data_IF_602249433521
#
_entry.id   IF_602249433521
#
_cell.length_a   1.000
_cell.length_b   1.000
_cell.length_c   1.000
_cell.angle_alpha   90.00
_cell.angle_beta   90.00
_cell.angle_gamma   90.00
#
_symmetry.space_group_name_H-M   'P 1'
#
loop_
_entity.id
_entity.type
_entity.pdbx_description
1 polymer ?
#
# COMPACT_ATOMS: atom_id res chain seq x y z
N UNK A 1 -7.34 14.27 77.28
CA UNK A 1 -7.98 13.16 76.39
C UNK A 1 -7.43 13.72 74.70
N UNK A 2 -6.62 12.12 74.73
CA UNK A 2 -5.54 11.21 73.74
C UNK A 2 -6.69 11.25 71.76
N UNK A 3 -6.70 12.43 71.44
CA UNK A 3 -7.34 12.10 69.72
C UNK A 3 -6.27 12.15 68.80
N UNK A 4 -5.94 11.42 68.68
CA UNK A 4 -4.24 11.43 67.42
C UNK A 4 -6.08 11.87 66.08
N UNK A 5 -5.08 12.04 65.03
CA UNK A 5 -5.43 11.31 63.36
C UNK A 5 -5.05 12.91 62.78
N UNK A 6 -3.93 12.35 62.13
CA UNK A 6 -3.72 11.84 60.98
C UNK A 6 -5.03 12.85 59.51
N UNK A 7 -4.09 14.23 59.02
CA UNK A 7 -3.14 14.12 58.22
C UNK A 7 -4.11 13.82 56.07
N UNK A 8 -3.88 15.00 55.74
CA UNK A 8 -4.56 15.19 54.97
C UNK A 8 -3.87 15.77 53.34
N UNK A 9 -2.52 15.01 52.96
CA UNK A 9 -1.93 15.87 51.78
C UNK A 9 -2.85 15.60 50.71
N UNK A 10 -2.94 17.34 50.10
CA UNK A 10 -3.84 17.00 49.10
C UNK A 10 -3.20 16.44 47.96
N UNK A 11 -3.89 15.13 47.28
CA UNK A 11 -2.93 14.79 46.20
C UNK A 11 -3.32 15.43 44.85
N UNK A 12 -2.77 16.70 44.35
CA UNK A 12 -3.16 17.29 42.87
C UNK A 12 -2.98 15.75 41.66
N UNK A 13 -4.19 15.43 41.28
CA UNK A 13 -4.09 14.48 40.07
C UNK A 13 -4.59 15.23 39.19
N UNK A 14 -2.80 15.31 38.36
CA UNK A 14 -2.78 15.44 37.12
C UNK A 14 -3.52 14.46 35.97
N UNK A 15 -4.60 15.34 35.41
CA UNK A 15 -5.13 13.80 34.17
C UNK A 15 -4.15 14.81 33.28
N UNK A 16 -3.55 13.85 32.76
CA UNK A 16 -2.54 13.65 31.57
C UNK A 16 -3.77 13.10 30.44
N UNK A 17 -4.19 13.80 29.38
CA UNK A 17 -5.41 13.70 28.30
C UNK A 17 -3.59 13.31 27.19
N UNK A 18 -3.85 12.07 27.49
CA UNK A 18 -2.57 11.15 26.31
C UNK A 18 -4.01 11.30 25.18
N UNK A 19 -3.19 12.25 24.64
CA UNK A 19 -3.90 12.66 22.62
C UNK A 19 -3.16 11.53 22.14
N UNK A 20 -4.08 10.24 22.41
CA UNK A 20 -3.77 9.35 21.29
C UNK A 20 -3.57 9.77 20.05
N UNK A 21 -2.25 9.82 19.39
CA UNK A 21 -1.88 9.98 18.59
C UNK A 21 -2.34 8.58 17.38
N UNK A 22 -3.53 8.52 16.55
CA UNK A 22 -3.80 7.72 15.88
C UNK A 22 -2.78 7.66 14.90
N UNK A 23 -1.36 7.20 14.66
CA UNK A 23 -0.34 6.92 13.67
C UNK A 23 -1.48 6.22 12.80
N UNK A 24 -2.12 6.64 11.33
CA UNK A 24 -2.63 5.65 10.54
C UNK A 24 -1.44 5.49 10.23
N UNK A 25 -1.00 3.66 10.09
CA UNK A 25 -0.43 3.10 10.20
C UNK A 25 0.15 3.16 8.54
N UNK A 26 0.59 4.09 8.16
CA UNK A 26 0.88 3.91 6.71
C UNK A 26 1.48 2.33 6.80
N UNK A 27 1.04 1.79 5.60
CA UNK A 27 2.33 0.50 5.21
C UNK A 27 2.93 0.96 5.11
N UNK A 28 4.41 0.09 5.27
CA UNK A 28 5.34 0.33 4.42
C UNK A 28 5.51 0.43 3.14
N UNK A 29 4.53 0.18 2.20
CA UNK A 29 4.69 0.57 0.87
C UNK A 29 3.88 1.85 0.21
N UNK A 30 3.29 2.22 1.14
CA UNK A 30 2.12 3.18 0.90
C UNK A 30 3.56 4.60 0.27
N UNK A 31 2.33 5.29 -0.93
CA UNK A 31 3.31 6.43 -2.01
C UNK A 31 2.59 6.05 -3.11
N UNK A 32 3.92 6.95 -3.70
CA UNK A 32 3.51 6.66 -5.43
C UNK A 32 4.75 5.83 -5.69
N UNK A 33 4.08 4.79 -7.13
CA UNK A 33 5.38 4.25 -7.72
C UNK A 33 4.91 4.11 -9.10
N UNK A 34 6.45 3.75 -10.03
CA UNK A 34 6.08 3.81 -11.12
C UNK A 34 6.61 1.76 -11.16
N UNK A 35 5.40 1.43 -11.91
CA UNK A 35 5.51 0.39 -12.71
C UNK A 35 5.70 -0.14 -14.12
N UNK A 36 6.73 -0.81 -14.61
CA UNK A 36 7.06 -1.26 -15.65
C UNK A 36 6.63 -2.63 -16.22
N UNK A 37 5.90 -2.79 -17.21
CA UNK A 37 5.18 -4.09 -17.67
C UNK A 37 5.46 -4.71 -18.88
N UNK A 38 6.37 -5.47 -18.37
CA UNK A 38 6.83 -6.78 -19.95
C UNK A 38 5.67 -7.97 -20.33
N UNK A 39 6.11 -7.77 -21.47
CA UNK A 39 5.36 -9.11 -22.19
C UNK A 39 5.82 -9.92 -22.82
N UNK A 40 5.69 -11.35 -22.55
CA UNK A 40 6.48 -12.47 -23.40
C UNK A 40 6.29 -12.21 -24.79
N UNK A 41 5.23 -11.63 -25.75
CA UNK A 41 5.01 -11.27 -26.68
C UNK A 41 4.98 -9.93 -27.54
N UNK A 42 5.39 -9.62 -28.55
CA UNK A 42 5.27 -8.39 -28.66
C UNK A 42 3.79 -7.79 -29.12
N UNK A 43 2.99 -9.15 -29.51
CA UNK A 43 1.79 -8.62 -29.53
C UNK A 43 0.96 -8.39 -28.52
N UNK A 44 1.11 -8.74 -27.83
CA UNK A 44 0.52 -8.08 -26.49
C UNK A 44 0.82 -6.67 -26.17
N UNK A 45 1.61 -6.20 -26.41
CA UNK A 45 2.15 -4.50 -26.78
C UNK A 45 4.18 -4.80 -25.69
N UNK A 46 4.56 -3.96 -25.74
CA UNK A 46 6.31 -3.84 -25.65
C UNK A 46 5.94 -2.47 -24.24
N UNK A 47 6.65 -3.41 -23.13
CA UNK A 47 7.13 -2.19 -22.01
C UNK A 47 6.18 -1.13 -21.34
N UNK A 48 5.04 -1.58 -21.35
CA UNK A 48 3.68 -0.39 -20.62
C UNK A 48 4.18 0.40 -19.31
N UNK A 49 4.62 1.83 -19.08
CA UNK A 49 4.64 1.58 -17.97
C UNK A 49 3.74 2.52 -17.89
N UNK A 50 3.59 2.72 -15.73
CA UNK A 50 1.67 3.02 -15.30
C UNK A 50 2.02 3.33 -13.60
N UNK A 51 2.00 4.52 -13.79
CA UNK A 51 2.34 5.06 -12.18
C UNK A 51 0.91 4.66 -10.87
N UNK A 52 0.83 3.95 -10.10
CA UNK A 52 0.22 3.65 -9.22
C UNK A 52 0.49 4.39 -7.99
N UNK A 53 -0.91 4.74 -7.27
CA UNK A 53 -0.31 4.97 -5.74
C UNK A 53 -0.98 4.32 -4.89
N UNK A 54 -0.03 3.84 -3.70
CA UNK A 54 -0.61 2.67 -2.52
C UNK A 54 -0.85 3.83 -1.46
N UNK A 55 -2.21 3.85 -0.79
CA UNK A 55 -2.69 4.03 0.00
C UNK A 55 -3.27 2.93 1.31
N UNK A 56 -2.63 2.95 2.13
CA UNK A 56 -3.30 1.82 3.52
C UNK A 56 -3.46 0.76 2.67
N UNK A 57 -2.00 0.35 2.12
CA UNK A 57 -2.15 -0.83 1.39
C UNK A 57 -3.09 -1.17 0.20
N UNK A 58 -3.85 -0.37 -0.19
CA UNK A 58 -4.78 -0.18 -1.46
C UNK A 58 -4.21 0.11 -1.96
N UNK A 59 -4.34 -0.33 -3.72
CA UNK A 59 -4.36 0.28 -4.78
C UNK A 59 -4.85 1.10 -5.69
N UNK A 60 -4.67 2.35 -5.81
CA UNK A 60 -5.39 2.86 -7.14
C UNK A 60 -4.46 3.28 -8.73
N UNK A 61 -5.27 3.71 -9.40
CA UNK A 61 -4.68 4.34 -10.39
C UNK A 61 -4.29 5.19 -10.30
N UNK A 62 -3.20 6.18 -10.83
CA UNK A 62 -3.25 8.24 -10.57
C UNK A 62 -3.52 8.08 -12.35
N UNK A 63 -3.96 7.10 -13.20
CA UNK A 63 -4.39 7.73 -14.49
C UNK A 63 -5.62 7.22 -14.81
N UNK A 64 -6.38 8.38 -15.52
CA UNK A 64 -7.78 8.39 -16.08
C UNK A 64 -7.80 7.05 -17.12
N UNK A 65 -6.63 6.59 -18.37
CA UNK A 65 -6.89 5.84 -19.25
C UNK A 65 -6.93 3.94 -18.91
N UNK A 66 -6.74 3.86 -17.32
CA UNK A 66 -5.59 2.99 -16.79
C UNK A 66 -6.42 2.61 -15.32
N UNK A 67 -7.15 1.52 -15.19
CA UNK A 67 -7.90 1.25 -13.77
C UNK A 67 -7.31 0.32 -13.28
N UNK A 68 -6.60 0.79 -12.31
CA UNK A 68 -5.88 -0.54 -11.25
C UNK A 68 -6.49 -0.73 -9.76
N UNK A 69 -6.94 -1.84 -9.53
CA UNK A 69 -7.56 -1.80 -8.49
C UNK A 69 -6.54 -3.34 -7.92
N UNK A 70 -6.38 -3.13 -6.10
CA UNK A 70 -6.15 -4.54 -5.57
C UNK A 70 -5.14 -3.57 -4.54
N UNK A 71 -4.39 -4.62 -3.89
CA UNK A 71 -3.73 -4.30 -2.54
C UNK A 71 -2.35 -5.29 -2.16
N UNK A 72 -1.74 -4.51 -1.30
CA UNK A 72 -0.42 -4.55 -0.75
C UNK A 72 -0.51 -5.22 0.53
N UNK A 73 -0.16 -6.39 1.04
CA UNK A 73 -0.57 -6.63 2.34
C UNK A 73 1.23 -6.29 3.27
N UNK A 74 1.13 -6.04 4.22
CA UNK A 74 2.26 -5.89 5.06
C UNK A 74 3.57 -6.24 4.86
N UNK A 75 3.25 -7.50 4.34
CA UNK A 75 4.15 -8.18 4.22
C UNK A 75 5.13 -7.94 2.84
N UNK A 76 4.24 -7.16 1.90
CA UNK A 76 4.79 -6.44 0.76
C UNK A 76 4.12 -7.13 -0.51
N UNK A 77 3.25 -8.66 -0.26
CA UNK A 77 2.93 -9.27 -1.47
C UNK A 77 1.64 -8.56 -1.92
N UNK A 78 1.74 -8.71 -3.10
CA UNK A 78 0.67 -7.70 -3.82
C UNK A 78 -0.03 -8.74 -4.96
N UNK A 79 -1.27 -8.28 -4.73
CA UNK A 79 -2.66 -8.36 -5.66
C UNK A 79 -2.95 -7.46 -6.48
N UNK A 80 -2.84 -7.15 -7.94
CA UNK A 80 -3.75 -6.03 -8.66
C UNK A 80 -4.39 -6.56 -10.05
N UNK A 81 -5.50 -6.52 -10.23
CA UNK A 81 -6.35 -6.29 -11.41
C UNK A 81 -5.81 -4.82 -12.28
N UNK A 82 -5.60 -5.12 -13.43
CA UNK A 82 -5.49 -3.87 -14.05
C UNK A 82 -6.37 -3.87 -15.52
N UNK A 83 -7.29 -2.64 -15.80
CA UNK A 83 -8.10 -2.65 -16.85
C UNK A 83 -8.03 -1.86 -17.71
N UNK A 84 -8.19 -1.86 -19.28
CA UNK A 84 -7.59 -0.42 -19.91
C UNK A 84 -8.79 -0.55 -21.24
N UNK A 85 -10.15 -0.19 -20.96
CA UNK A 85 -11.48 -0.48 -22.02
C UNK A 85 -11.97 -1.46 -21.78
N UNK A 86 -11.75 -2.40 -22.63
CA UNK A 86 -12.60 -4.15 -22.18
C UNK A 86 -11.25 -5.22 -22.00
N UNK A 87 -10.32 -4.33 -22.15
CA UNK A 87 -8.76 -5.36 -21.60
C UNK A 87 -8.36 -5.91 -20.18
N UNK A 88 -8.47 -6.92 -19.70
CA UNK A 88 -8.25 -7.05 -18.47
C UNK A 88 -6.65 -7.76 -18.05
N UNK A 89 -5.84 -7.40 -17.15
CA UNK A 89 -4.75 -8.09 -16.75
C UNK A 89 -4.83 -8.57 -15.04
N UNK A 90 -4.48 -9.43 -14.63
CA UNK A 90 -4.36 -10.20 -13.41
C UNK A 90 -2.68 -9.74 -13.03
N UNK A 91 -2.00 -9.35 -11.59
CA UNK A 91 -0.51 -9.16 -11.53
C UNK A 91 -0.72 -9.65 -10.08
N UNK A 92 0.33 -10.45 -9.90
CA UNK A 92 1.27 -10.81 -8.54
C UNK A 92 2.39 -10.38 -8.50
N UNK A 93 2.89 -9.90 -7.04
CA UNK A 93 3.86 -10.09 -6.92
C UNK A 93 4.13 -9.89 -5.72
N UNK A 94 5.30 -9.28 -5.40
CA UNK A 94 6.03 -8.63 -3.95
C UNK A 94 7.03 -7.27 -4.02
N UNK A 95 7.04 -6.40 -3.36
CA UNK A 95 7.21 -5.05 -2.59
C UNK A 95 8.27 -5.56 -2.08
N UNK A 96 9.75 -4.87 -1.52
CA UNK A 96 10.75 -4.89 -0.83
C UNK A 96 11.63 -3.34 -0.62
N UNK A 97 11.10 -2.66 0.41
CA UNK A 97 11.56 -0.85 0.61
C UNK A 97 11.09 -0.38 -0.60
N UNK A 98 11.78 -0.19 -1.36
CA UNK A 98 11.82 0.92 -2.83
C UNK A 98 11.19 0.16 -3.86
N UNK A 99 11.33 -0.65 -3.91
CA UNK A 99 10.85 -1.89 -5.46
C UNK A 99 10.50 -2.98 -5.27
N UNK A 100 10.01 -3.55 -6.15
CA UNK A 100 9.12 -5.00 -5.89
C UNK A 100 9.25 -5.85 -7.70
N UNK A 101 9.08 -6.55 -7.84
CA UNK A 101 8.28 -7.51 -9.29
C UNK A 101 7.32 -8.62 -8.96
N UNK A 102 7.18 -9.19 -9.86
CA UNK A 102 6.08 -10.27 -10.24
C UNK A 102 5.43 -10.63 -11.37
N UNK A 103 5.04 -11.14 -11.73
CA UNK A 103 3.89 -11.64 -13.03
C UNK A 103 2.81 -11.31 -13.48
N UNK A 104 2.52 -11.23 -14.57
CA UNK A 104 0.77 -10.56 -14.79
C UNK A 104 0.51 -12.14 -15.90
N UNK A 105 -0.93 -12.16 -16.11
CA UNK A 105 -1.50 -12.67 -16.98
C UNK A 105 -2.65 -11.48 -17.47
N UNK A 106 -3.31 -11.71 -18.83
CA UNK A 106 -4.28 -11.76 -19.31
C UNK A 106 -5.26 -12.76 -19.94
N UNK A 107 -5.88 -12.11 -20.51
CA UNK A 107 -7.05 -13.25 -21.50
C UNK A 107 -5.83 -14.06 -22.20
N UNK A 108 -4.61 -13.33 -23.25
CA UNK A 108 -3.82 -14.30 -24.31
C UNK A 108 -2.18 -13.96 -24.31
N UNK A 109 -2.14 -13.57 -22.98
CA UNK A 109 -0.92 -12.39 -22.95
C UNK A 109 -0.42 -12.73 -21.36
N UNK A 110 0.83 -13.33 -21.10
CA UNK A 110 1.27 -13.00 -19.88
C UNK A 110 2.72 -12.48 -20.32
N UNK A 111 3.35 -12.43 -18.86
CA UNK A 111 4.75 -11.33 -18.74
C UNK A 111 5.11 -11.66 -17.50
N UNK A 112 5.83 -10.28 -17.20
CA UNK A 112 6.65 -9.81 -15.95
C UNK A 112 6.53 -8.24 -15.39
N UNK A 113 7.04 -7.98 -14.79
CA UNK A 113 6.69 -6.43 -14.01
C UNK A 113 7.67 -5.92 -12.88
N UNK A 114 8.19 -4.93 -12.90
CA UNK A 114 8.74 -4.15 -11.76
C UNK A 114 8.10 -2.99 -11.42
N UNK A 115 8.69 -2.57 -10.13
CA UNK A 115 8.18 -1.56 -9.98
C UNK A 115 9.52 -1.01 -8.67
N UNK A 116 9.13 0.49 -9.13
CA UNK A 116 9.66 1.64 -8.32
C UNK A 116 9.58 2.72 -7.66
N UNK A 117 9.42 2.92 -6.25
CA UNK A 117 8.76 4.14 -5.78
C UNK A 117 9.98 5.31 -6.28
N UNK A 118 8.49 5.97 -6.99
CA UNK A 118 9.24 7.22 -6.84
C UNK A 118 9.40 8.79 -5.70
#
# INVERSE_FOLDING_TARGET
MRHLYKGIFATICAVTLLCGQANAASTSFDGAWNVRISSSSETCGNGATVAIGINNGQIASTSAAVTASGRVADAGSINVTLSTGIKRAVGFGRLSGTSGSGTWRGALCTGTWTAERM
#
